data_IF_235701674432
#
_entry.id   IF_235701674432
#
_cell.length_a   1.000
_cell.length_b   1.000
_cell.length_c   1.000
_cell.angle_alpha   90.00
_cell.angle_beta   90.00
_cell.angle_gamma   90.00
#
_symmetry.space_group_name_H-M   'P 1'
#
loop_
_entity.id
_entity.type
_entity.pdbx_description
1 polymer ?
#
# COMPACT_ATOMS: atom_id res chain seq x y z
N UNK A 1 -2.19 -39.63 -12.37
CA UNK A 1 -1.55 -38.30 -12.04
C UNK A 1 -1.38 -37.99 -13.55
N UNK A 2 -1.76 -36.67 -13.55
CA UNK A 2 -1.81 -36.12 -15.06
C UNK A 2 -0.64 -35.31 -15.04
N UNK A 3 0.16 -35.88 -16.07
CA UNK A 3 1.46 -35.24 -16.32
C UNK A 3 0.74 -33.64 -17.51
N UNK A 4 1.16 -32.85 -17.16
CA UNK A 4 0.77 -31.36 -17.66
C UNK A 4 1.77 -31.24 -18.88
N UNK A 5 1.78 -31.43 -20.20
CA UNK A 5 2.63 -31.75 -21.08
C UNK A 5 3.40 -30.01 -21.17
N UNK A 6 4.82 -30.08 -21.65
CA UNK A 6 5.53 -28.70 -21.40
C UNK A 6 4.96 -27.31 -21.93
N UNK A 7 4.27 -28.03 -23.27
CA UNK A 7 3.50 -26.99 -23.53
C UNK A 7 2.06 -26.25 -23.07
N UNK A 8 1.93 -27.22 -22.50
CA UNK A 8 0.33 -26.37 -21.46
C UNK A 8 0.92 -25.77 -20.69
N UNK A 9 1.99 -25.69 -20.03
CA UNK A 9 3.04 -25.02 -19.06
C UNK A 9 3.20 -23.51 -19.63
N UNK A 10 3.94 -24.08 -20.89
CA UNK A 10 4.55 -22.54 -21.63
C UNK A 10 3.17 -21.70 -21.79
N UNK A 11 1.76 -22.42 -22.23
CA UNK A 11 0.91 -21.65 -22.67
C UNK A 11 0.22 -20.85 -21.39
N UNK A 12 0.05 -21.41 -20.10
CA UNK A 12 -0.23 -20.69 -18.86
C UNK A 12 0.64 -19.58 -18.74
N UNK A 13 2.12 -20.27 -18.71
CA UNK A 13 3.46 -18.62 -18.19
C UNK A 13 2.33 -17.60 -19.39
N UNK A 14 2.39 -17.77 -20.57
CA UNK A 14 2.30 -16.75 -21.30
C UNK A 14 0.89 -16.38 -21.28
N UNK A 15 -0.24 -16.65 -21.03
CA UNK A 15 -1.43 -15.66 -20.68
C UNK A 15 -1.19 -15.45 -19.25
N UNK A 16 -0.57 -15.84 -18.22
CA UNK A 16 -0.28 -14.78 -17.00
C UNK A 16 0.42 -13.58 -17.27
N UNK A 17 1.57 -13.99 -18.10
CA UNK A 17 2.52 -12.79 -18.60
C UNK A 17 1.76 -11.42 -19.34
N UNK A 18 0.57 -11.73 -20.30
CA UNK A 18 -0.76 -10.76 -21.05
C UNK A 18 -1.25 -10.69 -20.09
N UNK A 19 -1.93 -11.39 -19.10
CA UNK A 19 -2.84 -10.35 -18.00
C UNK A 19 -2.27 -9.77 -16.66
N UNK A 20 -0.58 -9.84 -16.65
CA UNK A 20 -0.24 -9.20 -16.25
C UNK A 20 0.02 -7.79 -16.46
N UNK A 21 0.18 -7.93 -18.00
CA UNK A 21 0.52 -6.19 -18.36
C UNK A 21 -0.31 -5.71 -19.15
N UNK A 22 -1.92 -6.08 -19.14
CA UNK A 22 -3.37 -5.90 -19.34
C UNK A 22 -3.72 -5.18 -18.29
N UNK A 23 -2.87 -5.24 -16.95
CA UNK A 23 -3.57 -4.60 -15.03
C UNK A 23 -2.05 -3.87 -14.65
N UNK A 24 -1.43 -2.83 -15.21
CA UNK A 24 -0.30 -2.54 -14.37
C UNK A 24 -0.81 -2.24 -12.69
N UNK A 25 -2.02 -2.09 -12.36
CA UNK A 25 -2.58 -1.30 -11.15
C UNK A 25 -2.54 -2.85 -10.43
N UNK A 26 -2.48 -3.96 -11.15
CA UNK A 26 -2.26 -5.10 -9.88
C UNK A 26 -0.90 -5.69 -9.05
N UNK A 27 0.20 -5.36 -10.00
CA UNK A 27 1.43 -4.97 -9.51
C UNK A 27 1.34 -4.12 -8.58
N UNK A 28 0.79 -3.32 -9.05
CA UNK A 28 0.86 -1.94 -7.53
C UNK A 28 0.50 -2.48 -6.38
N UNK A 29 -1.22 -3.18 -6.52
CA UNK A 29 -1.46 -3.59 -5.54
C UNK A 29 -1.04 -4.86 -4.77
N UNK A 30 0.11 -5.27 -5.60
CA UNK A 30 0.54 -6.42 -4.59
C UNK A 30 1.93 -5.91 -4.10
N UNK A 31 2.36 -4.74 -4.68
CA UNK A 31 3.42 -4.38 -3.85
C UNK A 31 3.15 -3.16 -2.71
N UNK A 32 2.03 -2.97 -2.57
CA UNK A 32 1.77 -2.63 -0.91
C UNK A 32 2.09 -3.77 0.23
N UNK A 33 3.17 -3.64 0.48
CA UNK A 33 3.89 -4.96 1.08
C UNK A 33 4.05 -4.83 2.94
N UNK A 34 3.14 -4.73 3.41
CA UNK A 34 3.14 -5.38 4.80
C UNK A 34 4.43 -5.67 5.25
N UNK A 35 5.31 -5.33 6.38
CA UNK A 35 6.33 -5.77 6.70
C UNK A 35 6.48 -6.03 7.50
N UNK A 36 6.82 -7.49 7.98
CA UNK A 36 7.31 -7.62 8.92
C UNK A 36 8.36 -7.60 9.74
N UNK A 37 8.15 -6.75 10.63
CA UNK A 37 9.70 -5.90 11.82
C UNK A 37 9.31 -7.41 13.13
N UNK A 38 10.37 -7.80 13.11
CA UNK A 38 10.68 -8.96 14.07
C UNK A 38 11.47 -7.71 15.25
N UNK A 39 11.02 -7.76 16.47
CA UNK A 39 10.97 -7.30 18.01
C UNK A 39 11.57 -8.52 18.75
N UNK A 40 12.92 -7.88 19.34
CA UNK A 40 13.61 -9.53 20.16
C UNK A 40 12.34 -10.69 21.10
N UNK A 41 10.82 -9.97 21.53
CA UNK A 41 10.08 -10.74 22.16
C UNK A 41 8.66 -10.56 20.81
N UNK A 42 8.50 -9.64 19.91
CA UNK A 42 7.13 -9.22 19.60
C UNK A 42 7.59 -9.27 17.90
N UNK A 43 6.24 -9.94 17.08
CA UNK A 43 5.94 -9.22 15.65
C UNK A 43 5.11 -8.02 14.84
N UNK A 44 5.60 -7.55 14.89
CA UNK A 44 4.68 -6.08 14.07
C UNK A 44 4.51 -6.22 12.52
N UNK A 45 3.22 -6.44 11.91
CA UNK A 45 3.44 -5.95 10.88
C UNK A 45 3.08 -4.47 10.65
N UNK A 46 4.02 -3.85 9.96
CA UNK A 46 3.61 -2.23 9.55
C UNK A 46 3.56 -2.60 7.82
N UNK A 47 2.36 -1.35 8.07
CA UNK A 47 1.86 -1.39 6.62
C UNK A 47 1.81 0.06 6.17
N UNK A 48 2.39 0.83 5.06
CA UNK A 48 2.32 2.16 4.81
C UNK A 48 0.56 2.64 4.56
N UNK A 49 0.64 3.75 4.91
CA UNK A 49 -0.57 4.13 4.59
C UNK A 49 -0.79 5.24 3.72
N UNK A 50 0.22 6.39 3.48
CA UNK A 50 0.62 7.09 2.76
C UNK A 50 1.87 8.08 2.54
N UNK A 51 2.34 8.04 1.61
CA UNK A 51 3.73 9.31 1.56
C UNK A 51 2.41 10.58 1.20
N UNK A 52 3.61 11.53 2.03
CA UNK A 52 3.30 12.89 2.94
C UNK A 52 3.74 14.31 1.71
N UNK A 53 5.05 13.82 1.06
CA UNK A 53 5.74 14.47 0.74
C UNK A 53 6.71 15.57 1.48
N UNK A 54 6.60 15.53 2.81
CA UNK A 54 6.80 16.26 3.66
C UNK A 54 7.54 15.54 5.25
N UNK A 55 8.09 16.08 5.70
CA UNK A 55 8.60 15.44 7.73
C UNK A 55 7.26 15.49 8.29
N UNK A 56 6.24 14.35 8.79
CA UNK A 56 5.22 14.41 9.70
C UNK A 56 6.21 14.66 10.86
N UNK A 57 5.30 16.26 11.63
CA UNK A 57 5.53 16.59 12.64
C UNK A 57 4.36 16.13 13.94
N UNK A 58 3.01 16.18 14.16
CA UNK A 58 2.40 15.60 14.30
C UNK A 58 1.09 14.78 13.76
N UNK A 59 0.81 13.98 14.91
CA UNK A 59 -0.64 13.49 14.40
C UNK A 59 -1.63 13.36 15.56
N UNK A 60 -3.13 13.47 14.86
CA UNK A 60 -3.86 13.19 15.86
C UNK A 60 -5.00 12.92 15.34
N UNK A 61 -6.28 11.74 15.88
CA UNK A 61 -7.28 11.33 15.20
C UNK A 61 -8.42 12.43 15.58
N UNK A 62 -9.38 12.56 14.26
CA UNK A 62 -10.00 13.20 14.69
C UNK A 62 -11.57 12.85 14.32
N UNK A 63 -11.52 11.11 13.88
CA UNK A 63 -12.49 10.18 13.96
C UNK A 63 -11.66 8.70 13.89
N UNK A 64 -12.42 7.64 14.14
CA UNK A 64 -12.24 6.14 13.87
C UNK A 64 -11.45 5.87 12.53
N UNK A 65 -11.68 6.93 11.34
CA UNK A 65 -11.39 6.61 10.44
C UNK A 65 -10.02 7.81 9.21
N UNK A 66 -10.28 8.89 10.56
CA UNK A 66 -9.71 9.80 9.65
C UNK A 66 -8.65 10.47 10.78
N UNK A 67 -7.52 10.47 10.09
CA UNK A 67 -6.19 11.21 10.97
C UNK A 67 -5.90 12.84 10.66
N UNK A 68 -5.50 13.53 11.33
CA UNK A 68 -5.35 14.90 11.26
C UNK A 68 -3.29 14.87 10.94
N UNK A 69 -3.20 15.13 10.24
CA UNK A 69 -1.31 15.31 10.06
C UNK A 69 -0.88 16.55 9.93
N UNK A 70 0.10 17.18 10.54
CA UNK A 70 0.91 18.04 10.37
C UNK A 70 2.16 17.96 9.62
N UNK A 71 2.64 18.64 8.69
CA UNK A 71 3.56 18.50 8.46
C UNK A 71 4.65 19.80 8.79
N UNK A 72 5.75 19.20 8.17
CA UNK A 72 7.52 20.56 9.08
C UNK A 72 7.06 22.03 8.13
N UNK A 73 6.60 21.84 7.38
CA UNK A 73 6.53 23.36 6.11
C UNK A 73 4.93 24.35 6.28
N UNK A 74 4.96 23.65 7.66
CA UNK A 74 2.87 24.47 8.20
C UNK A 74 1.56 23.87 7.75
N UNK A 75 2.22 22.53 6.94
CA UNK A 75 1.25 22.49 6.07
C UNK A 75 -0.12 21.51 6.89
N UNK A 76 -0.98 21.57 6.90
CA UNK A 76 -1.70 20.52 7.43
C UNK A 76 -2.59 19.18 6.32
N UNK A 77 -2.76 18.00 7.20
CA UNK A 77 -3.25 17.18 5.72
C UNK A 77 -4.14 16.04 6.53
N UNK A 78 -5.78 15.69 6.03
CA UNK A 78 -6.74 14.54 6.58
C UNK A 78 -5.96 13.21 5.55
N UNK A 79 -5.88 12.25 6.63
CA UNK A 79 -5.36 11.15 6.08
C UNK A 79 -6.72 10.52 6.18
N UNK A 80 -7.74 9.63 5.36
CA UNK A 80 -8.72 8.65 5.54
C UNK A 80 -7.75 7.56 5.66
N UNK A 81 -7.89 7.07 6.71
CA UNK A 81 -7.34 5.65 7.14
C UNK A 81 -8.10 4.19 6.32
N UNK A 82 -9.31 4.36 6.03
CA UNK A 82 -9.79 3.49 4.83
C UNK A 82 -9.41 3.54 3.55
N UNK A 83 -9.19 4.76 2.82
CA UNK A 83 -9.11 4.92 1.52
C UNK A 83 -7.71 5.20 0.97
N UNK A 84 -6.70 5.46 2.14
CA UNK A 84 -5.64 6.10 1.97
C UNK A 84 -5.62 6.97 1.08
N UNK A 85 -6.65 8.38 0.92
CA UNK A 85 -6.62 9.21 0.67
C UNK A 85 -6.00 10.72 1.47
N UNK A 86 -4.92 11.51 0.64
CA UNK A 86 -4.50 12.54 1.86
C UNK A 86 -5.71 13.70 1.22
N UNK A 87 -6.45 14.41 2.04
CA UNK A 87 -6.61 16.06 1.17
C UNK A 87 -6.00 16.97 2.27
N UNK A 88 -5.85 18.73 1.48
CA UNK A 88 -4.82 18.98 2.08
C UNK A 88 -6.46 19.70 3.35
N UNK A 89 -5.76 20.22 4.38
CA UNK A 89 -6.74 21.44 4.86
C UNK A 89 -6.54 22.53 4.53
N UNK A 90 -7.39 23.63 3.84
CA UNK A 90 -6.88 24.95 3.59
C UNK A 90 -7.96 25.35 5.19
N UNK A 91 -7.28 26.56 5.85
CA UNK A 91 -8.12 27.64 6.65
C UNK A 91 -8.43 28.98 6.32
#
# INVERSE_FOLDING_TARGET
MNTLSKNTLIAILAAASLFLWSRPGLAEQLSKKATLVKSEKENFLLEDLASLGDVPWGMAFVSPHTALITLRGGKVVLLNLKTKELKAVSG
#
